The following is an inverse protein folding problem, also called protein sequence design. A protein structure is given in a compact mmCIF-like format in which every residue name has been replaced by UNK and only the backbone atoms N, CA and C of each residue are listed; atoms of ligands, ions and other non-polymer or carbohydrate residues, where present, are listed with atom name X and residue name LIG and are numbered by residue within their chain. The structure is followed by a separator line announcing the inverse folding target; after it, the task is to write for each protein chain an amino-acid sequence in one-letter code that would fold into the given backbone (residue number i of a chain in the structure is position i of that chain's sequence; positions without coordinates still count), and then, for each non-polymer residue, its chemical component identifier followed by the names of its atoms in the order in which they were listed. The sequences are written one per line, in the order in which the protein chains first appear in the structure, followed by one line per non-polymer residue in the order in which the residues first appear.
data_IF_747793128725
#
_entry.id   IF_747793128725
#
_cell.length_a   1.000
_cell.length_b   1.000
_cell.length_c   1.000
_cell.angle_alpha   90.00
_cell.angle_beta   90.00
_cell.angle_gamma   90.00
#
_symmetry.space_group_name_H-M   'P 1'
#
loop_
_entity.id
_entity.type
_entity.pdbx_description
1 polymer ?
#
# COMPACT_ATOMS: atom_id res chain seq x y z
N UNK A 1 -19.42 3.23 4.27
CA UNK A 1 -18.20 3.80 4.65
C UNK A 1 -18.35 4.67 4.98
N UNK A 2 -17.70 5.55 5.96
CA UNK A 2 -17.91 7.10 6.66
C UNK A 2 -16.16 7.50 5.74
N UNK A 3 -16.52 8.94 6.03
CA UNK A 3 -15.26 9.79 5.31
C UNK A 3 -14.33 9.27 6.28
N UNK A 4 -14.31 9.10 7.56
CA UNK A 4 -13.25 8.93 8.57
C UNK A 4 -12.77 7.55 8.19
N UNK A 5 -13.29 6.25 7.96
CA UNK A 5 -12.77 5.58 7.50
C UNK A 5 -12.03 5.34 6.07
N UNK A 6 -12.48 6.07 5.05
CA UNK A 6 -12.10 6.07 3.92
C UNK A 6 -10.36 7.07 3.91
N UNK A 7 -10.56 7.73 4.99
CA UNK A 7 -9.28 8.66 4.99
C UNK A 7 -8.42 7.67 5.63
N UNK A 8 -8.38 6.83 6.75
CA UNK A 8 -7.64 6.04 7.58
C UNK A 8 -7.10 4.68 6.57
N UNK A 9 -8.09 4.54 5.72
CA UNK A 9 -7.60 3.55 4.64
C UNK A 9 -6.75 3.64 3.53
N UNK A 10 -7.10 5.44 2.59
CA UNK A 10 -5.71 5.79 1.92
C UNK A 10 -4.47 6.15 3.16
N UNK A 11 -4.74 6.58 4.36
CA UNK A 11 -3.20 6.54 4.98
C UNK A 11 -2.78 5.01 5.01
N UNK A 12 -3.33 4.28 5.91
CA UNK A 12 -3.05 2.60 5.81
C UNK A 12 -2.00 2.34 4.14
N UNK A 13 -3.04 3.00 3.16
CA UNK A 13 -2.38 2.35 1.83
C UNK A 13 -1.58 3.26 1.46
N UNK A 14 -1.04 4.50 1.95
CA UNK A 14 -0.10 4.84 2.13
C UNK A 14 1.22 4.85 2.46
N UNK A 15 0.90 4.37 3.94
CA UNK A 15 2.15 3.54 4.62
C UNK A 15 2.69 2.41 4.09
N UNK A 16 2.06 1.52 3.31
CA UNK A 16 2.38 0.19 3.16
C UNK A 16 4.11 0.24 2.03
N UNK A 17 3.93 0.55 1.31
CA UNK A 17 5.09 1.16 0.08
C UNK A 17 6.43 1.52 1.01
N UNK A 18 6.52 2.24 1.42
CA UNK A 18 7.59 2.84 2.45
C UNK A 18 7.67 1.67 3.49
N UNK A 19 6.94 0.79 4.16
CA UNK A 19 7.00 -0.03 5.51
C UNK A 19 8.02 -0.86 4.59
N UNK A 20 7.49 -1.40 3.34
CA UNK A 20 7.74 -3.10 2.93
C UNK A 20 9.29 -2.47 2.41
N UNK A 21 9.26 -1.27 1.91
CA UNK A 21 11.01 -1.25 1.21
C UNK A 21 11.79 -1.06 2.55
N UNK A 22 11.24 -0.66 4.06
CA UNK A 22 12.22 -0.31 4.70
C UNK A 22 12.28 -1.82 5.51
N UNK A 23 11.12 -2.82 5.78
CA UNK A 23 11.63 -3.56 6.43
C UNK A 23 12.98 -4.93 5.16
N UNK A 24 12.17 -5.13 3.82
CA UNK A 24 12.98 -5.40 2.87
C UNK A 24 14.88 -5.45 3.40
N UNK A 25 15.03 -4.13 3.38
CA UNK A 25 16.49 -3.21 3.58
C UNK A 25 16.80 -4.03 4.30
N UNK A 26 15.90 -3.57 5.86
CA UNK A 26 16.64 -4.33 7.03
C UNK A 26 16.63 -5.48 7.74
N UNK A 27 16.12 -6.75 6.73
CA UNK A 27 16.05 -7.98 6.94
C UNK A 27 17.07 -8.46 6.00
N UNK A 28 17.19 -7.83 4.76
CA UNK A 28 17.87 -8.67 4.15
C UNK A 28 18.80 -7.83 3.82
N UNK A 29 19.50 -6.39 4.28
CA UNK A 29 20.72 -5.75 4.28
C UNK A 29 21.03 -5.16 2.80
N UNK A 30 19.29 -4.96 2.04
CA UNK A 30 20.08 -4.53 0.71
C UNK A 30 19.46 -3.36 0.44
N UNK A 31 20.58 -2.14 -0.11
CA UNK A 31 20.08 -1.07 -0.19
C UNK A 31 19.79 -0.66 -1.83
N UNK A 32 18.50 -1.30 -2.34
CA UNK A 32 18.06 -1.52 -3.57
C UNK A 32 16.49 -1.82 -3.72
N UNK A 33 15.96 -1.04 -4.60
CA UNK A 33 14.42 -0.88 -4.55
C UNK A 33 13.83 -2.46 -4.65
N UNK A 34 12.56 -2.77 -3.77
CA UNK A 34 12.23 -4.41 -3.83
C UNK A 34 12.34 -4.71 -5.35
N UNK A 35 11.99 -4.69 -6.02
CA UNK A 35 11.53 -4.50 -7.46
C UNK A 35 13.04 -5.18 -7.78
N UNK A 36 13.79 -4.16 -7.52
CA UNK A 36 15.13 -4.57 -8.41
C UNK A 36 15.71 -5.96 -7.40
N UNK A 37 15.40 -6.04 -5.97
CA UNK A 37 16.46 -7.10 -5.27
C UNK A 37 15.71 -8.16 -5.58
N UNK A 38 14.01 -7.99 -5.61
CA UNK A 38 13.25 -9.21 -5.98
C UNK A 38 13.51 -10.03 -7.16
N UNK A 39 14.03 -8.94 -8.84
CA UNK A 39 14.36 -9.63 -10.27
C UNK A 39 15.88 -10.07 -10.00
N UNK A 40 16.65 -9.92 -8.97
CA UNK A 40 18.01 -10.60 -9.02
C UNK A 40 18.10 -11.10 -7.73
N UNK A 41 16.85 -12.11 -7.34
CA UNK A 41 16.73 -12.89 -6.40
C UNK A 41 17.36 -12.43 -5.15
N UNK A 42 17.81 -11.82 -4.70
CA UNK A 42 18.45 -11.52 -3.38
C UNK A 42 17.34 -11.06 -2.22
N UNK A 43 15.83 -11.30 -2.47
CA UNK A 43 14.83 -11.43 -1.29
C UNK A 43 13.64 -12.61 -2.42
N UNK A 44 12.86 -12.96 -1.51
CA UNK A 44 12.26 -14.53 -1.25
C UNK A 44 10.77 -13.12 -2.39
N UNK A 45 10.11 -13.84 -3.56
CA UNK A 45 8.47 -13.22 -3.74
C UNK A 45 7.58 -13.16 -3.37
N UNK A 46 7.68 -13.84 -1.89
CA UNK A 46 6.34 -13.88 -0.91
C UNK A 46 6.61 -14.38 0.48
N UNK A 47 5.89 -13.35 1.13
CA UNK A 47 6.35 -14.04 2.65
C UNK A 47 5.06 -13.04 3.85
N UNK A 48 5.49 -13.23 5.36
CA UNK A 48 4.82 -12.31 5.91
C UNK A 48 5.63 -11.14 6.94
N UNK A 49 4.88 -10.09 6.72
CA UNK A 49 5.47 -9.12 7.75
C UNK A 49 4.52 -8.89 9.00
N UNK A 50 4.60 -9.16 9.83
CA UNK A 50 4.61 -8.76 11.43
C UNK A 50 4.68 -7.34 12.14
N UNK A 51 3.61 -6.70 12.53
CA UNK A 51 4.27 -5.78 13.55
C UNK A 51 3.22 -6.06 14.71
N UNK A 52 3.35 -5.13 15.65
CA UNK A 52 2.48 -5.13 17.17
C UNK A 52 1.03 -4.65 17.05
N UNK A 53 0.54 -4.00 15.48
CA UNK A 53 -0.66 -3.73 15.33
C UNK A 53 -1.67 -4.24 14.50
N UNK A 54 -0.38 -5.00 13.16
CA UNK A 54 -1.22 -5.59 11.45
C UNK A 54 -0.25 -6.66 11.77
N UNK A 55 -0.74 -8.22 10.76
CA UNK A 55 -0.06 -8.95 9.81
C UNK A 55 -0.56 -9.07 8.74
N UNK A 56 0.23 -8.74 8.00
CA UNK A 56 0.14 -9.30 6.30
C UNK A 56 1.07 -9.79 5.28
N UNK A 57 0.52 -10.40 4.40
CA UNK A 57 1.41 -11.35 3.18
C UNK A 57 2.03 -10.46 2.08
N UNK A 58 2.66 -10.38 1.93
CA UNK A 58 3.51 -9.62 0.66
C UNK A 58 3.70 -10.93 -0.48
N UNK A 59 3.62 -9.94 -1.62
CA UNK A 59 3.68 -11.16 -2.59
C UNK A 59 4.14 -10.49 -4.10
N UNK A 60 5.20 -10.06 -4.41
CA UNK A 60 5.49 -9.22 -5.93
C UNK A 60 5.31 -10.03 -7.05
N UNK A 61 4.65 -9.03 -7.95
CA UNK A 61 4.42 -9.55 -9.42
C UNK A 61 4.78 -8.61 -10.40
N UNK A 62 4.69 -8.88 -11.96
CA UNK A 62 5.49 -8.47 -12.87
C UNK A 62 6.22 -7.03 -12.26
N UNK A 63 5.05 -5.66 -11.83
CA UNK A 63 6.68 -4.59 -11.74
C UNK A 63 5.55 -4.26 -10.23
N UNK A 64 4.72 -4.68 -9.11
CA UNK A 64 4.10 -4.56 -8.36
C UNK A 64 4.35 -5.44 -7.56
N UNK A 65 3.90 -5.29 -6.29
CA UNK A 65 3.68 -5.87 -4.80
C UNK A 65 2.12 -5.89 -4.18
N UNK A 66 1.61 -7.04 -3.94
CA UNK A 66 0.18 -7.10 -3.67
C UNK A 66 0.41 -7.42 -2.18
N UNK A 67 -0.38 -7.09 -1.14
CA UNK A 67 -0.58 -6.92 0.32
C UNK A 67 -1.84 -7.84 0.61
N UNK A 68 -1.61 -8.63 1.17
CA UNK A 68 -2.82 -9.45 1.94
C UNK A 68 -3.25 -9.00 3.29
N UNK A 69 -4.33 -7.91 3.99
CA UNK A 69 -4.91 -7.89 5.24
C UNK A 69 -5.68 -8.18 5.71
N UNK A 70 -6.08 -9.92 6.09
CA UNK A 70 -7.23 -10.53 6.14
C UNK A 70 -7.86 -10.73 4.86
N UNK A 71 -9.22 -9.97 4.52
CA UNK A 71 -9.60 -10.50 3.15
C UNK A 71 -9.16 -9.06 1.82
N UNK A 72 -8.80 -7.79 2.58
CA UNK A 72 -8.13 -7.29 1.81
C UNK A 72 -7.03 -7.08 0.46
N UNK A 73 -7.24 -6.57 -0.29
CA UNK A 73 -5.70 -6.82 -1.32
C UNK A 73 -5.40 -5.36 -1.73
N UNK A 74 -4.06 -4.79 -1.38
CA UNK A 74 -3.75 -3.93 -1.68
C UNK A 74 -2.60 -3.86 -2.74
N UNK A 75 -2.69 -3.48 -4.15
CA UNK A 75 -1.92 -3.86 -4.95
C UNK A 75 -1.38 -2.32 -5.58
N UNK A 76 0.44 -2.79 -5.53
CA UNK A 76 0.82 -1.37 -6.01
C UNK A 76 1.42 -1.64 -7.00
N UNK A 77 1.69 -1.03 -7.84
CA UNK A 77 2.58 -0.62 -8.59
C UNK A 77 3.78 0.12 -8.85
N UNK A 78 5.23 -0.39 -8.80
CA UNK A 78 6.09 0.95 -8.62
C UNK A 78 6.25 2.01 -9.90
N UNK A 79 5.88 0.78 -10.66
CA UNK A 79 6.36 2.27 -12.50
C UNK A 79 4.92 2.63 -12.50
N UNK A 80 4.81 3.90 -12.87
CA UNK A 80 3.11 4.80 -13.14
C UNK A 80 3.11 4.63 -14.79
N UNK A 81 2.10 4.16 -15.04
CA UNK A 81 1.40 4.12 -16.60
C UNK A 81 0.09 4.35 -16.51
N UNK A 82 -0.45 4.65 -15.17
CA UNK A 82 -1.86 5.19 -14.66
C UNK A 82 -1.81 6.01 -13.37
N UNK A 83 -1.57 7.26 -13.54
CA UNK A 83 -2.36 8.17 -12.51
C UNK A 83 -1.35 7.78 -11.33
N UNK A 84 0.18 7.83 -11.16
CA UNK A 84 -0.21 7.34 -10.02
C UNK A 84 0.37 8.44 -8.93
N UNK A 85 -0.08 8.72 -7.59
CA UNK A 85 0.43 9.25 -6.61
C UNK A 85 0.84 8.29 -5.96
N UNK A 86 2.22 9.30 -5.25
CA UNK A 86 3.05 8.49 -4.47
C UNK A 86 3.77 7.10 -4.39
N UNK A 87 3.67 6.73 -5.84
CA UNK A 87 4.17 5.67 -6.84
C UNK A 87 3.24 4.80 -6.60
N UNK A 88 1.33 4.57 -6.15
CA UNK A 88 0.91 3.97 -6.20
C UNK A 88 -0.26 4.00 -7.22
N UNK A 89 -0.73 2.90 -7.86
CA UNK A 89 -1.85 2.76 -8.77
C UNK A 89 -3.08 3.64 -8.34
N UNK A 90 -3.50 4.30 -9.11
CA UNK A 90 -5.26 4.83 -8.67
C UNK A 90 -5.95 3.61 -8.59
N UNK A 91 -5.61 2.50 -9.94
CA UNK A 91 -7.07 0.97 -9.89
C UNK A 91 -6.63 0.70 -8.41
N UNK A 92 -5.90 0.46 -8.29
CA UNK A 92 -5.11 -0.07 -6.98
C UNK A 92 -5.73 0.21 -5.68
N UNK A 93 -5.81 0.84 -5.14
CA UNK A 93 -6.40 1.95 -4.76
C UNK A 93 -7.85 1.93 -4.52
N UNK A 94 -8.69 1.79 -6.11
CA UNK A 94 -9.81 1.80 -5.85
C UNK A 94 -10.58 0.38 -5.42
N UNK A 95 -9.34 -0.32 -6.17
CA UNK A 95 -9.58 -2.02 -5.61
C UNK A 95 -9.90 -2.15 -4.14
N UNK A 96 -8.81 -1.39 -3.70
CA UNK A 96 -8.64 -1.60 -1.85
C UNK A 96 -9.54 -0.63 -1.45
N UNK A 97 -10.43 0.22 -1.62
CA UNK A 97 -11.45 0.45 -1.26
C UNK A 97 -12.70 -0.55 -1.24
N UNK A 98 -13.12 -0.86 -2.75
CA UNK A 98 -13.96 -1.62 -2.57
C UNK A 98 -13.96 -3.35 -1.84
N UNK A 99 -12.66 -3.71 -1.88
CA UNK A 99 -12.51 -5.25 -1.26
C UNK A 99 -12.64 -4.32 0.29
N UNK A 100 -12.56 -3.35 0.67
CA UNK A 100 -12.43 -3.06 2.33
C UNK A 100 -14.15 -2.46 2.68
N UNK A 101 -15.10 -1.90 1.60
CA UNK A 101 -16.19 -1.38 2.32
C UNK A 101 -17.02 -2.32 2.08
N UNK A 102 -17.85 -2.03 3.97
CA UNK A 102 -18.86 -3.23 3.81
C UNK A 102 -20.43 -2.53 3.98
N UNK A 103 -20.37 -1.42 2.75
CA UNK A 103 -21.37 -0.66 1.97
C UNK A 103 -21.30 -0.15 0.60
N UNK A 104 -22.27 0.14 0.06
CA UNK A 104 -22.57 1.13 -0.56
C UNK A 104 -20.89 2.11 -0.95
N UNK A 105 -20.69 1.71 -2.54
CA UNK A 105 -19.29 2.00 -2.98
C UNK A 105 -19.63 2.98 -3.71
N UNK A 106 -18.81 4.18 -3.76
CA UNK A 106 -18.63 4.98 -4.80
C UNK A 106 -18.18 4.48 -5.88
N UNK A 107 -19.11 4.83 -7.39
CA UNK A 107 -18.56 4.84 -8.27
C UNK A 107 -16.69 5.24 -8.65
N UNK A 108 -16.37 5.06 -9.94
CA UNK A 108 -15.18 5.09 -9.90
C UNK A 108 -14.51 7.02 -10.02
N UNK A 109 -15.51 7.02 -10.68
CA UNK A 109 -15.17 8.71 -11.30
C UNK A 109 -15.31 9.42 -9.25
N UNK A 110 -15.99 9.20 -9.02
CA UNK A 110 -16.68 9.83 -7.52
C UNK A 110 -15.91 9.79 -6.25
N UNK A 111 -15.26 8.46 -6.50
CA UNK A 111 -13.87 8.27 -5.50
C UNK A 111 -13.02 8.90 -5.87
N UNK A 112 -12.46 8.73 -7.40
CA UNK A 112 -11.31 9.78 -7.21
C UNK A 112 -11.60 11.39 -7.40
N UNK A 113 -12.71 11.79 -7.77
CA UNK A 113 -13.00 13.47 -7.03
C UNK A 113 -12.83 13.63 -5.98
N UNK A 114 -13.26 12.80 -5.12
CA UNK A 114 -13.27 13.05 -3.41
C UNK A 114 -11.96 12.39 -3.06
N UNK A 115 -10.98 11.68 -3.89
CA UNK A 115 -10.04 11.75 -3.36
C UNK A 115 -9.13 13.08 -3.53
N UNK A 116 -9.45 13.52 -4.78
CA UNK A 116 -8.26 14.47 -5.23
C UNK A 116 -9.04 15.99 -4.37
N UNK A 117 -10.08 15.72 -4.05
CA UNK A 117 -10.25 17.07 -2.56
C UNK A 117 -10.30 16.78 -1.55
N UNK A 118 -9.96 15.80 -0.66
CA UNK A 118 -9.50 15.00 0.47
C UNK A 118 -7.88 15.59 0.40
N UNK A 119 -6.65 15.21 -0.87
CA UNK A 119 -5.91 15.68 -1.23
C UNK A 119 -5.18 17.36 -1.13
N UNK A 120 -6.05 17.95 -1.84
CA UNK A 120 -6.41 19.63 -1.87
C UNK A 120 -6.66 19.97 -0.30
N UNK A 121 -7.34 19.47 0.22
CA UNK A 121 -7.46 20.02 1.72
C UNK A 121 -6.46 19.22 2.52
N UNK A 122 -5.80 18.61 2.39
CA UNK A 122 -3.98 18.13 3.30
C UNK A 122 -4.74 16.90 4.18
N UNK A 123 -5.97 16.21 4.02
CA UNK A 123 -6.13 15.18 4.61
C UNK A 123 -5.04 14.29 4.72
N UNK A 124 -4.50 13.73 3.04
CA UNK A 124 -3.83 12.92 2.71
C UNK A 124 -2.48 12.97 2.02
N UNK A 125 -1.52 12.82 2.00
CA UNK A 125 -0.33 13.24 1.52
C UNK A 125 0.62 13.70 2.67
N UNK A 126 0.39 13.85 3.57
CA UNK A 126 1.09 14.36 4.78
C UNK A 126 2.44 13.10 5.22
N UNK A 127 3.49 13.52 5.75
CA UNK A 127 4.97 12.72 5.89
C UNK A 127 4.24 11.76 6.60
N UNK A 128 4.35 10.20 6.37
CA UNK A 128 3.63 9.19 7.19
C UNK A 128 4.27 9.21 8.67
N UNK A 129 3.87 8.87 9.60
CA UNK A 129 4.18 9.08 11.39
C UNK A 129 4.61 7.55 10.83
N UNK A 130 6.41 7.02 11.95
CA UNK A 130 6.57 5.65 12.00
C UNK A 130 6.26 5.04 12.54
N UNK A 131 4.98 4.18 11.68
CA UNK A 131 4.26 2.99 12.66
C UNK A 131 5.33 2.46 13.24
N UNK A 132 5.34 1.54 14.21
CA UNK A 132 5.88 0.80 15.60
C UNK A 132 7.01 0.15 15.39
N UNK A 133 7.08 -0.56 16.05
CA UNK A 133 8.52 -2.29 15.82
C UNK A 133 7.51 -3.34 14.89
N UNK A 134 8.42 -4.28 14.83
CA UNK A 134 8.55 -5.05 13.37
C UNK A 134 9.03 -6.17 13.53
N UNK A 135 8.77 -7.36 12.71
CA UNK A 135 9.35 -8.79 12.88
C UNK A 135 8.90 -8.79 11.50
N UNK A 136 9.76 -9.90 10.77
CA UNK A 136 9.75 -10.55 9.34
C UNK A 136 10.07 -12.32 9.90
N UNK A 137 8.92 -12.49 9.07
CA UNK A 137 8.87 -14.32 9.49
C UNK A 137 8.78 -15.16 8.04
#
# INVERSE_FOLDING_TARGET
MSKKELINLIKLFEAMAPLMNRLLKETYKEDISPILAYTKHLIPRSGFIETDELSFKYQFHGRGCKFMLGDKIIDINYYGDEFTYQGFSSGGLYRFYETSSKGPILGREEFYDLFNKLKDQGFIGQKIPPLGTYYLK
#
